data_IF_581490534479
#
_entry.id   IF_581490534479
#
_cell.length_a   1.000
_cell.length_b   1.000
_cell.length_c   1.000
_cell.angle_alpha   90.00
_cell.angle_beta   90.00
_cell.angle_gamma   90.00
#
_symmetry.space_group_name_H-M   'P 1'
#
loop_
_entity.id
_entity.type
_entity.pdbx_description
1 polymer ?
#
# COMPACT_ATOMS: atom_id res chain seq x y z
N UNK A 1 25.32 -62.82 4.01
CA UNK A 1 25.40 -62.09 2.95
C UNK A 1 25.37 -60.32 3.51
N UNK A 2 26.34 -59.76 4.29
CA UNK A 2 26.46 -58.89 4.88
C UNK A 2 26.56 -57.31 4.46
N UNK A 3 25.29 -56.89 4.59
CA UNK A 3 25.34 -55.54 4.04
C UNK A 3 26.18 -54.50 4.31
N UNK A 4 27.17 -53.74 3.65
CA UNK A 4 28.10 -52.85 4.20
C UNK A 4 27.65 -51.38 4.36
N UNK A 5 27.86 -51.30 5.62
CA UNK A 5 26.96 -50.11 6.45
C UNK A 5 27.83 -48.82 6.05
N UNK A 6 29.08 -48.84 5.22
CA UNK A 6 29.64 -47.65 4.23
C UNK A 6 28.82 -47.07 3.53
N UNK A 7 28.06 -47.73 2.22
CA UNK A 7 27.00 -47.60 1.46
C UNK A 7 25.43 -47.21 2.06
N UNK A 8 25.43 -47.39 3.03
CA UNK A 8 24.16 -46.28 3.80
C UNK A 8 24.33 -44.85 4.10
N UNK A 9 25.88 -44.56 4.37
CA UNK A 9 26.16 -43.21 4.84
C UNK A 9 26.43 -42.54 3.66
N UNK A 10 26.73 -43.20 2.63
CA UNK A 10 26.94 -42.06 1.41
C UNK A 10 25.08 -41.63 0.51
N UNK A 11 24.43 -42.50 0.85
CA UNK A 11 22.87 -42.32 0.41
C UNK A 11 22.27 -41.20 1.18
N UNK A 12 22.86 -40.85 2.29
CA UNK A 12 22.25 -39.65 3.16
C UNK A 12 22.56 -38.38 2.77
N UNK A 13 23.45 -38.19 2.51
CA UNK A 13 24.57 -37.11 2.48
C UNK A 13 24.06 -36.57 0.87
N UNK A 14 23.40 -37.39 -0.17
CA UNK A 14 23.49 -37.01 -1.38
C UNK A 14 22.44 -37.03 -1.72
N UNK A 15 20.84 -37.25 -0.92
CA UNK A 15 19.31 -36.58 -0.68
C UNK A 15 19.19 -35.14 0.06
N UNK A 16 20.05 -34.89 1.11
CA UNK A 16 20.03 -33.75 1.78
C UNK A 16 20.68 -32.87 1.07
N UNK A 17 21.70 -33.07 0.11
CA UNK A 17 22.11 -32.05 -0.99
C UNK A 17 21.04 -31.38 -2.15
N UNK A 18 20.51 -32.81 -2.94
CA UNK A 18 19.18 -32.17 -3.67
C UNK A 18 17.80 -31.35 -2.69
N UNK A 19 17.42 -31.83 -1.70
CA UNK A 19 16.62 -31.17 -1.16
C UNK A 19 16.71 -29.49 -1.01
N UNK A 20 18.48 -29.39 -0.54
CA UNK A 20 18.54 -27.98 -0.02
C UNK A 20 19.12 -27.32 -1.72
N UNK A 21 19.05 -27.37 -2.97
CA UNK A 21 18.66 -26.96 -3.95
C UNK A 21 17.86 -26.69 -4.72
N UNK A 22 16.60 -27.57 -3.96
CA UNK A 22 15.30 -27.61 -4.63
C UNK A 22 14.87 -26.10 -3.59
N UNK A 23 15.41 -25.93 -2.45
CA UNK A 23 15.09 -24.18 -1.87
C UNK A 23 15.33 -23.16 -2.01
N UNK A 24 15.70 -23.05 -3.26
CA UNK A 24 16.50 -21.79 -3.96
C UNK A 24 14.53 -21.16 -4.38
N UNK A 25 14.11 -21.00 -3.19
CA UNK A 25 12.66 -20.37 -3.25
C UNK A 25 12.98 -18.78 -4.34
N UNK A 26 12.11 -19.16 -5.19
CA UNK A 26 11.72 -17.78 -6.01
C UNK A 26 11.59 -16.55 -5.58
N UNK A 27 12.04 -15.54 -4.83
CA UNK A 27 12.28 -14.98 -4.74
C UNK A 27 12.62 -13.40 -5.61
N UNK A 28 10.90 -13.63 -5.84
CA UNK A 28 10.79 -12.63 -6.58
C UNK A 28 10.99 -11.34 -5.87
N UNK A 29 12.17 -10.83 -5.54
CA UNK A 29 12.02 -9.35 -5.53
C UNK A 29 10.33 -8.29 -5.41
N UNK A 30 10.15 -8.41 -5.08
CA UNK A 30 8.89 -7.63 -4.56
C UNK A 30 9.25 -6.37 -5.11
N UNK A 31 8.78 -5.93 -6.52
CA UNK A 31 9.27 -4.65 -7.42
C UNK A 31 9.08 -3.36 -6.33
N UNK A 32 9.95 -2.88 -6.24
CA UNK A 32 9.26 -1.25 -5.75
C UNK A 32 8.22 -0.81 -6.48
N UNK A 33 6.82 -0.44 -5.59
CA UNK A 33 5.83 0.15 -6.53
C UNK A 33 6.05 1.77 -6.66
N UNK A 34 6.96 2.26 -6.27
CA UNK A 34 7.04 3.44 -6.19
C UNK A 34 7.08 4.07 -7.51
N UNK A 35 6.39 5.32 -8.02
CA UNK A 35 5.86 5.68 -9.20
C UNK A 35 4.71 5.61 -9.60
N UNK A 36 4.23 4.08 -9.23
CA UNK A 36 2.90 3.69 -9.48
C UNK A 36 1.95 4.17 -8.79
N UNK A 37 0.64 4.33 -9.52
CA UNK A 37 -0.71 4.63 -8.68
C UNK A 37 -1.49 3.63 -8.73
N UNK A 38 -1.13 2.52 -8.64
CA UNK A 38 -2.02 0.95 -8.58
C UNK A 38 -3.40 1.05 -9.17
N UNK A 39 -4.57 0.78 -8.56
CA UNK A 39 -5.55 0.71 -8.45
C UNK A 39 -6.22 1.72 -8.10
N UNK A 40 -6.53 2.54 -9.41
CA UNK A 40 -7.09 3.97 -9.52
C UNK A 40 -8.59 4.03 -9.44
N UNK A 41 -9.17 4.23 -8.66
CA UNK A 41 -11.07 4.42 -8.64
C UNK A 41 -10.93 5.52 -9.41
N UNK A 42 -10.60 6.45 -8.96
CA UNK A 42 -11.14 7.95 -9.31
C UNK A 42 -9.48 8.77 -9.45
N UNK A 43 -9.79 10.36 -10.46
CA UNK A 43 -8.62 10.92 -10.14
C UNK A 43 -9.31 11.80 -9.17
N UNK A 44 -7.98 12.16 -7.81
CA UNK A 44 -8.10 13.26 -6.73
C UNK A 44 -8.18 14.31 -7.78
N UNK A 45 -9.02 15.45 -6.95
CA UNK A 45 -9.15 16.58 -7.03
C UNK A 45 -7.96 17.40 -6.16
N UNK A 46 -6.98 17.54 -6.61
CA UNK A 46 -5.85 18.20 -6.09
C UNK A 46 -5.95 19.89 -6.15
N UNK A 47 -5.84 20.31 -4.83
CA UNK A 47 -5.54 21.90 -5.00
C UNK A 47 -4.17 22.01 -6.11
N UNK A 48 -4.31 23.34 -6.81
CA UNK A 48 -3.09 23.73 -7.68
C UNK A 48 -1.74 23.98 -6.74
N UNK A 49 -2.29 24.44 -5.87
CA UNK A 49 -0.84 24.46 -4.98
C UNK A 49 0.44 23.12 -4.41
N UNK A 50 1.53 23.04 -4.87
CA UNK A 50 2.05 21.95 -4.26
C UNK A 50 2.05 22.02 -2.68
N UNK A 51 1.49 22.89 -2.25
CA UNK A 51 2.27 23.33 -0.77
C UNK A 51 0.60 22.52 -0.08
N UNK A 52 -0.34 22.52 -0.65
CA UNK A 52 -1.26 22.00 0.02
C UNK A 52 -1.04 20.61 0.31
N UNK A 53 -2.05 20.31 2.24
CA UNK A 53 -1.32 19.73 2.68
C UNK A 53 -2.04 17.90 1.55
N UNK A 54 -3.15 17.85 1.10
CA UNK A 54 -3.73 16.84 0.47
C UNK A 54 -2.79 16.57 -0.98
N UNK A 55 -2.31 17.77 -1.57
CA UNK A 55 -1.03 17.82 -2.83
C UNK A 55 0.15 17.22 -2.23
N UNK A 56 0.35 17.40 -1.50
CA UNK A 56 1.72 16.76 -0.69
C UNK A 56 1.52 15.31 -0.37
N UNK A 57 0.27 15.04 0.69
CA UNK A 57 0.15 13.84 0.70
C UNK A 57 -0.21 12.63 -0.61
N UNK A 58 -1.09 13.32 -1.93
CA UNK A 58 -0.74 12.15 -2.93
C UNK A 58 0.76 12.06 -3.51
N UNK A 59 1.63 13.22 -3.58
CA UNK A 59 2.81 12.61 -3.69
C UNK A 59 3.71 11.71 -3.22
N UNK A 60 3.61 11.91 -1.14
CA UNK A 60 4.30 10.87 -1.03
C UNK A 60 3.59 9.41 -1.21
N UNK A 61 2.29 9.14 -1.65
CA UNK A 61 1.50 8.00 -1.72
C UNK A 61 2.42 7.48 -3.21
N UNK A 62 2.24 8.40 -4.32
CA UNK A 62 2.93 8.03 -5.36
C UNK A 62 4.02 7.76 -5.44
N UNK A 63 5.33 8.48 -4.54
CA UNK A 63 6.50 8.02 -4.30
C UNK A 63 6.89 6.80 -3.33
N UNK A 64 5.64 6.03 -2.50
CA UNK A 64 6.10 4.95 -1.72
C UNK A 64 6.64 3.61 -2.12
N UNK A 65 7.10 2.68 -2.31
CA UNK A 65 7.63 1.58 -2.84
C UNK A 65 6.81 0.70 -2.14
N UNK A 66 6.33 0.74 -1.46
CA UNK A 66 5.28 -0.67 -0.39
C UNK A 66 3.83 -0.10 -0.54
N UNK A 67 3.32 -1.13 -0.04
CA UNK A 67 1.69 -1.32 -0.22
C UNK A 67 0.94 -0.10 0.91
N UNK A 68 0.25 0.75 -0.23
CA UNK A 68 -0.27 2.40 0.06
C UNK A 68 -1.51 2.86 -0.81
N UNK A 69 -2.09 3.49 0.74
CA UNK A 69 -3.74 3.73 -0.01
C UNK A 69 -3.35 5.50 -0.03
N UNK A 70 -4.53 6.12 -0.70
CA UNK A 70 -5.18 7.61 -0.53
C UNK A 70 -6.20 7.77 -0.53
N UNK A 71 -7.11 8.31 0.27
CA UNK A 71 -8.39 8.83 0.58
C UNK A 71 -8.78 10.34 0.70
N UNK A 72 -9.81 10.25 -0.09
CA UNK A 72 -10.23 12.13 0.19
C UNK A 72 -11.47 11.91 -0.05
N UNK A 73 -12.00 13.15 0.58
CA UNK A 73 -13.58 13.75 -0.07
C UNK A 73 -13.90 13.86 -1.05
N UNK A 74 -14.41 13.94 -2.20
CA UNK A 74 -15.13 14.56 -3.41
C UNK A 74 -14.99 16.09 -3.04
N UNK A 75 -14.84 16.69 -4.38
CA UNK A 75 -14.74 17.88 -4.56
C UNK A 75 -15.78 18.61 -5.41
N UNK A 76 -16.15 19.77 -5.45
CA UNK A 76 -16.83 20.38 -5.55
C UNK A 76 -17.01 21.89 -6.08
N UNK A 77 -16.45 22.73 -7.72
CA UNK A 77 -16.47 23.93 -7.70
C UNK A 77 -17.52 24.72 -7.77
N UNK A 78 -18.86 24.05 -7.46
CA UNK A 78 -20.02 25.08 -6.92
C UNK A 78 -20.52 25.42 -5.85
N UNK A 79 -19.69 24.86 -4.81
CA UNK A 79 -19.48 25.34 -3.33
C UNK A 79 -18.37 25.63 -3.04
N UNK A 80 -17.88 26.74 -1.79
CA UNK A 80 -16.58 26.71 -1.25
C UNK A 80 -16.60 25.59 -0.51
N UNK A 81 -16.21 24.22 -1.03
CA UNK A 81 -16.16 23.60 0.27
C UNK A 81 -14.49 22.74 0.20
N UNK A 82 -14.32 22.40 1.35
CA UNK A 82 -12.80 21.88 1.35
C UNK A 82 -12.48 20.45 1.12
N UNK A 83 -11.50 20.11 0.86
CA UNK A 83 -11.27 18.77 0.30
C UNK A 83 -10.34 18.08 1.82
N UNK A 84 -10.80 17.11 2.13
CA UNK A 84 -10.02 16.38 3.47
C UNK A 84 -9.57 14.73 2.48
N UNK A 85 -8.13 14.66 3.13
CA UNK A 85 -7.89 13.43 2.37
C UNK A 85 -7.00 12.99 3.56
N UNK A 86 -6.76 11.74 3.68
CA UNK A 86 -5.97 10.81 4.65
C UNK A 86 -4.59 9.76 3.59
N UNK A 87 -3.61 9.17 4.20
CA UNK A 87 -3.18 8.53 3.56
C UNK A 87 -2.71 7.35 4.37
N UNK A 88 -2.05 5.73 3.87
CA UNK A 88 -1.39 5.17 4.29
C UNK A 88 -0.03 4.77 3.39
N UNK A 89 0.94 4.31 4.23
CA UNK A 89 2.34 4.27 3.18
C UNK A 89 2.87 3.27 3.70
N UNK A 90 3.51 2.44 2.62
CA UNK A 90 4.17 1.06 3.03
C UNK A 90 3.66 0.18 4.23
N UNK A 91 2.46 -0.39 4.17
CA UNK A 91 2.02 -1.08 4.94
C UNK A 91 2.13 -2.94 4.98
N UNK A 92 1.89 -3.44 5.61
CA UNK A 92 1.83 -4.84 5.36
C UNK A 92 1.39 -5.27 4.26
N UNK A 93 0.25 -4.68 4.09
CA UNK A 93 -0.79 -5.12 2.39
C UNK A 93 -1.55 -4.11 2.30
N UNK A 94 -2.73 -4.24 0.72
CA UNK A 94 -2.92 -3.00 -0.15
C UNK A 94 -4.53 -2.72 0.86
N UNK A 95 -4.93 -3.78 1.68
CA UNK A 95 -6.36 -3.53 2.42
C UNK A 95 -5.94 -2.97 3.72
N UNK A 96 -4.21 -3.33 4.18
CA UNK A 96 -3.98 -2.27 5.39
C UNK A 96 -4.03 -0.91 4.99
N UNK A 97 -3.08 -0.84 4.34
CA UNK A 97 -2.97 0.53 4.17
C UNK A 97 -4.71 1.22 3.75
N UNK A 98 -5.40 0.27 3.04
CA UNK A 98 -6.82 1.26 2.62
C UNK A 98 -7.24 1.97 4.07
N UNK A 99 -7.76 0.76 4.86
CA UNK A 99 -8.42 0.84 6.27
C UNK A 99 -7.68 2.07 7.05
N UNK A 100 -6.56 2.07 6.81
CA UNK A 100 -5.87 3.30 7.90
C UNK A 100 -6.20 4.43 7.09
N UNK A 101 -5.91 4.98 5.66
CA UNK A 101 -6.19 5.66 4.85
C UNK A 101 -7.47 6.29 5.21
N UNK A 102 -8.50 5.50 5.10
CA UNK A 102 -10.10 5.70 5.18
C UNK A 102 -9.98 6.31 6.55
N UNK A 103 -9.64 5.60 7.78
CA UNK A 103 -9.84 5.89 9.06
C UNK A 103 -9.28 7.03 9.46
N UNK A 104 -7.65 7.62 8.44
CA UNK A 104 -7.62 9.10 9.03
C UNK A 104 -8.34 9.83 8.40
N UNK A 105 -8.65 9.62 7.20
CA UNK A 105 -9.78 10.86 6.41
C UNK A 105 -10.77 11.30 7.24
N UNK A 106 -11.59 10.03 7.28
CA UNK A 106 -12.72 9.98 8.49
C UNK A 106 -12.34 11.16 9.61
N UNK A 107 -11.48 10.43 10.38
CA UNK A 107 -10.97 11.53 11.75
C UNK A 107 -11.16 13.10 11.36
N UNK A 108 -10.47 13.04 10.50
CA UNK A 108 -9.87 14.46 10.14
C UNK A 108 -11.17 15.08 9.73
N UNK A 109 -11.79 14.80 8.62
CA UNK A 109 -13.31 14.83 8.51
C UNK A 109 -14.30 15.43 9.44
N UNK A 110 -14.08 14.20 10.15
CA UNK A 110 -15.06 14.44 11.92
C UNK A 110 -14.73 15.70 12.47
N UNK A 111 -13.01 15.65 12.70
CA UNK A 111 -12.64 17.03 13.37
C UNK A 111 -13.08 18.57 13.09
N UNK A 112 -13.48 18.36 11.34
CA UNK A 112 -13.81 19.76 10.63
C UNK A 112 -15.35 19.77 10.99
N UNK A 113 -16.36 18.89 11.49
CA UNK A 113 -17.60 18.33 11.14
C UNK A 113 -18.26 20.56 11.65
N UNK A 114 -19.04 20.57 11.12
CA UNK A 114 -19.99 21.95 11.25
C UNK A 114 -18.94 23.11 11.32
N UNK A 115 -17.46 23.02 11.73
CA UNK A 115 -16.75 24.34 11.39
C UNK A 115 -16.12 25.16 9.62
N UNK A 116 -16.28 24.29 9.06
CA UNK A 116 -16.06 24.06 7.66
C UNK A 116 -17.22 23.34 6.72
N UNK A 117 -17.18 24.03 5.19
CA UNK A 117 -18.02 23.08 4.76
C UNK A 117 -17.30 21.61 3.98
N UNK A 118 -17.66 20.54 4.73
CA UNK A 118 -16.42 19.73 3.41
C UNK A 118 -17.18 19.08 2.81
N UNK A 119 -16.38 18.23 1.70
CA UNK A 119 -16.89 17.40 0.63
C UNK A 119 -17.50 16.41 1.30
N UNK A 120 -18.79 15.50 0.68
CA UNK A 120 -19.40 14.35 1.12
C UNK A 120 -18.32 13.08 1.65
N UNK A 121 -18.62 11.79 1.85
CA UNK A 121 -17.98 11.08 2.74
C UNK A 121 -16.37 10.86 2.11
N UNK A 122 -15.41 10.48 2.73
CA UNK A 122 -14.35 10.16 2.21
C UNK A 122 -14.51 8.96 1.83
N UNK A 123 -13.60 9.25 0.43
CA UNK A 123 -13.45 7.80 0.14
C UNK A 123 -11.98 7.33 -0.96
N UNK A 124 -11.48 5.85 -1.12
CA UNK A 124 -10.84 5.70 -1.62
C UNK A 124 -10.48 6.19 -3.01
N UNK A 125 -9.40 7.31 -3.53
CA UNK A 125 -8.86 7.43 -4.65
C UNK A 125 -7.82 6.34 -5.83
N UNK A 126 -7.39 6.24 -4.52
CA UNK A 126 -6.17 5.06 -5.01
C UNK A 126 -5.35 4.06 -3.87
N UNK A 127 -4.67 3.01 -4.31
CA UNK A 127 -3.98 2.19 -3.24
C UNK A 127 -3.41 1.22 -4.88
N UNK A 128 -2.28 0.75 -4.04
CA UNK A 128 -1.55 -0.32 -4.36
C UNK A 128 -0.67 -1.02 -3.42
#
# INVERSE_FOLDING_TARGET
MGINLRHLRSLNISVLACMLLAATSNITTAGSLAGNQGDKRFPPTLPDNPKDPCTKAWKAYVAAGGHSAYAITPYSRVRDIFVICGNSLNAKTQAAAEEKAMASCVRTRDSYKGKINIGGSCEIAASK
#
